data_IF_405338261706
#
_entry.id   IF_405338261706
#
_cell.length_a   1.000
_cell.length_b   1.000
_cell.length_c   1.000
_cell.angle_alpha   90.00
_cell.angle_beta   90.00
_cell.angle_gamma   90.00
#
_symmetry.space_group_name_H-M   'P 1'
#
loop_
_entity.id
_entity.type
_entity.pdbx_description
1 polymer ?
#
# COMPACT_ATOMS: atom_id res chain seq x y z
N UNK A 1 31.11 -0.20 -12.49
CA UNK A 1 31.67 0.65 -11.41
C UNK A 1 31.65 -0.20 -10.15
N UNK A 2 32.80 -0.61 -9.47
CA UNK A 2 32.74 -1.70 -8.57
C UNK A 2 33.30 -0.62 -7.03
N UNK A 3 32.19 0.31 -7.19
CA UNK A 3 32.22 1.09 -6.10
C UNK A 3 32.10 0.56 -4.86
N UNK A 4 33.43 0.64 -3.69
CA UNK A 4 32.51 0.99 -2.24
C UNK A 4 31.76 1.71 -1.73
N UNK A 5 30.31 1.43 -1.87
CA UNK A 5 29.09 2.44 -2.15
C UNK A 5 28.13 2.04 -0.72
N UNK A 6 28.13 2.51 0.50
CA UNK A 6 27.14 2.32 1.31
C UNK A 6 25.71 2.72 1.00
N UNK A 7 24.57 1.49 1.07
CA UNK A 7 23.26 1.96 0.34
C UNK A 7 22.60 2.65 2.00
N UNK A 8 21.57 2.99 1.46
CA UNK A 8 20.15 3.51 2.69
C UNK A 8 18.82 3.44 1.93
N UNK A 9 17.85 2.10 2.25
CA UNK A 9 16.86 2.40 1.96
C UNK A 9 16.13 2.83 3.61
N UNK A 10 15.20 3.83 3.67
CA UNK A 10 14.01 4.37 4.65
C UNK A 10 12.70 4.51 4.57
N UNK A 11 11.67 3.80 5.30
CA UNK A 11 10.34 3.66 4.77
C UNK A 11 10.24 3.17 3.37
N UNK A 12 10.56 2.08 2.99
CA UNK A 12 10.63 1.37 1.72
C UNK A 12 9.93 0.04 1.71
N UNK A 13 9.28 -0.24 0.78
CA UNK A 13 8.81 -1.84 0.45
C UNK A 13 8.90 -2.73 -1.01
N UNK A 14 9.39 -3.48 -0.98
CA UNK A 14 8.93 -4.59 -1.80
C UNK A 14 7.69 -5.83 -1.74
N UNK A 15 6.61 -5.45 -2.27
CA UNK A 15 5.40 -6.71 -2.05
C UNK A 15 4.44 -6.77 -3.27
N UNK A 16 3.73 -7.93 -3.25
CA UNK A 16 3.06 -8.63 -4.32
C UNK A 16 3.49 -8.43 -5.23
N UNK A 17 4.76 -9.09 -5.59
CA UNK A 17 5.57 -9.12 -6.48
C UNK A 17 6.47 -10.21 -6.94
N UNK A 18 6.83 -10.43 -8.06
CA UNK A 18 7.81 -11.15 -8.64
C UNK A 18 9.37 -11.15 -9.35
N UNK A 19 10.35 -11.51 -8.60
CA UNK A 19 11.25 -10.66 -9.47
C UNK A 19 12.23 -11.89 -9.37
N UNK A 20 12.65 -12.32 -10.42
CA UNK A 20 13.47 -13.21 -11.09
C UNK A 20 14.28 -13.03 -11.99
N UNK A 21 15.57 -13.32 -11.94
CA UNK A 21 16.98 -13.35 -12.53
C UNK A 21 17.32 -14.70 -12.98
N UNK A 22 17.91 -14.48 -13.91
CA UNK A 22 18.11 -15.74 -15.18
C UNK A 22 19.74 -15.62 -15.63
N UNK A 23 20.60 -16.87 -15.28
CA UNK A 23 21.55 -16.96 -16.54
C UNK A 23 21.56 -18.25 -16.85
N UNK A 24 21.70 -18.42 -18.70
CA UNK A 24 22.12 -19.43 -18.72
C UNK A 24 23.81 -19.63 -19.23
N UNK A 25 24.78 -18.52 -18.90
CA UNK A 25 25.83 -18.70 -18.88
C UNK A 25 26.83 -19.76 -17.70
N UNK A 26 27.50 -20.79 -17.95
CA UNK A 26 28.35 -21.47 -17.30
C UNK A 26 28.79 -21.24 -16.03
N UNK A 27 29.71 -19.43 -16.46
CA UNK A 27 30.56 -18.92 -15.02
C UNK A 27 28.95 -18.09 -14.51
N UNK A 28 27.95 -17.77 -15.02
CA UNK A 28 27.16 -16.18 -14.70
C UNK A 28 26.58 -16.53 -13.01
N UNK A 29 26.04 -15.37 -13.17
CA UNK A 29 25.66 -15.44 -11.78
C UNK A 29 24.23 -15.03 -12.18
N UNK A 30 23.56 -15.56 -10.78
CA UNK A 30 21.58 -15.03 -11.12
C UNK A 30 21.43 -14.73 -9.48
N UNK A 31 21.32 -13.68 -8.60
CA UNK A 31 20.72 -12.75 -8.07
C UNK A 31 20.03 -12.05 -7.78
N UNK A 32 18.94 -12.34 -6.40
CA UNK A 32 17.98 -11.82 -6.25
C UNK A 32 17.62 -11.56 -5.12
N UNK A 33 17.04 -10.49 -4.77
CA UNK A 33 17.12 -9.41 -3.04
C UNK A 33 16.15 -8.64 -3.69
N UNK A 34 15.22 -8.76 -2.21
CA UNK A 34 13.65 -7.72 -2.20
C UNK A 34 14.45 -6.34 -2.69
N UNK A 35 15.43 -5.44 -2.13
CA UNK A 35 16.05 -4.13 -2.38
C UNK A 35 17.34 -4.23 -3.39
N UNK A 36 18.37 -5.63 -3.10
CA UNK A 36 19.41 -5.45 -4.36
C UNK A 36 19.99 -6.42 -4.64
N UNK A 37 20.31 -6.55 -5.76
CA UNK A 37 20.41 -8.25 -6.50
C UNK A 37 22.14 -8.82 -5.72
N UNK A 38 22.87 -7.76 -5.31
CA UNK A 38 24.20 -8.24 -4.58
C UNK A 38 24.83 -6.98 -4.10
N UNK A 39 25.84 -7.23 -3.10
CA UNK A 39 26.97 -6.08 -2.78
C UNK A 39 27.82 -6.66 -2.51
N UNK A 40 29.32 -5.77 -2.86
CA UNK A 40 30.19 -6.42 -2.77
C UNK A 40 31.31 -5.03 -1.64
N UNK A 41 32.08 -5.54 -0.70
CA UNK A 41 32.48 -4.85 0.41
C UNK A 41 31.43 -3.43 0.64
N UNK A 42 30.29 -3.58 1.06
CA UNK A 42 29.93 -2.54 1.55
C UNK A 42 28.56 -2.53 2.50
N UNK A 43 28.37 -1.75 3.03
CA UNK A 43 27.12 -2.00 4.15
C UNK A 43 25.62 -1.28 3.09
N UNK A 44 24.54 -1.79 3.83
CA UNK A 44 23.08 -1.93 3.50
C UNK A 44 22.44 -1.67 4.91
N UNK A 45 22.24 -0.05 4.84
CA UNK A 45 21.62 0.32 6.13
C UNK A 45 19.85 0.38 5.42
N UNK A 46 18.93 -0.71 6.24
CA UNK A 46 17.63 -0.64 6.12
C UNK A 46 16.67 -0.48 7.25
N UNK A 47 16.00 1.17 7.22
CA UNK A 47 15.34 1.50 8.31
C UNK A 47 13.95 1.62 7.63
N UNK A 48 13.16 0.83 8.66
CA UNK A 48 11.64 1.03 8.25
C UNK A 48 11.00 0.57 7.08
N UNK A 49 11.88 -0.72 6.85
CA UNK A 49 11.08 -1.13 5.56
C UNK A 49 10.81 -2.52 5.47
N UNK A 50 10.26 -2.91 4.89
CA UNK A 50 9.49 -4.33 4.46
C UNK A 50 9.47 -5.09 3.08
N UNK A 51 9.91 -6.88 3.64
CA UNK A 51 8.89 -7.38 2.32
C UNK A 51 8.32 -7.92 2.04
N UNK A 52 7.60 -8.00 1.57
CA UNK A 52 6.33 -8.90 1.48
C UNK A 52 5.62 -9.79 0.33
N UNK A 53 5.42 -11.33 0.36
CA UNK A 53 4.85 -11.41 -1.25
C UNK A 53 5.58 -11.60 -1.70
N UNK A 54 6.99 -11.26 -1.84
CA UNK A 54 7.78 -11.07 -2.90
C UNK A 54 7.96 -12.78 -3.74
N UNK A 55 8.12 -13.18 -4.28
CA UNK A 55 8.52 -14.12 -5.21
C UNK A 55 9.94 -13.93 -5.43
N UNK A 56 11.11 -14.70 -4.73
CA UNK A 56 12.06 -14.23 -5.02
C UNK A 56 12.80 -15.45 -5.85
N UNK A 57 13.57 -15.48 -7.31
CA UNK A 57 13.62 -16.66 -8.08
C UNK A 57 15.31 -16.58 -8.98
N UNK A 58 15.64 -17.80 -9.04
CA UNK A 58 16.91 -17.66 -9.58
C UNK A 58 16.55 -18.69 -10.71
N UNK A 59 16.68 -18.39 -11.72
CA UNK A 59 16.30 -19.65 -13.06
C UNK A 59 18.15 -19.53 -13.72
N UNK A 60 18.17 -20.58 -14.66
CA UNK A 60 19.03 -21.12 -15.61
C UNK A 60 19.81 -22.06 -15.29
N UNK A 61 20.76 -22.60 -16.09
CA UNK A 61 21.90 -23.22 -16.33
C UNK A 61 23.49 -23.97 -15.59
N UNK A 62 23.59 -22.04 -14.90
CA UNK A 62 24.52 -21.98 -14.75
C UNK A 62 25.31 -22.78 -13.35
N UNK A 63 26.56 -23.69 -13.61
CA UNK A 63 27.42 -24.09 -13.19
C UNK A 63 28.51 -24.56 -13.24
N UNK A 64 29.71 -23.96 -12.25
CA UNK A 64 29.28 -23.66 -10.86
C UNK A 64 28.88 -22.13 -10.56
N UNK A 65 27.89 -21.32 -11.21
CA UNK A 65 27.52 -20.11 -11.09
C UNK A 65 26.83 -20.38 -9.60
N UNK A 66 26.81 -18.60 -9.13
CA UNK A 66 26.48 -18.15 -7.57
C UNK A 66 24.40 -18.47 -8.14
N UNK A 67 23.91 -19.03 -7.58
CA UNK A 67 22.29 -18.48 -7.88
C UNK A 67 21.95 -18.41 -6.22
N UNK A 68 21.52 -17.58 -6.01
CA UNK A 68 20.74 -16.76 -4.21
C UNK A 68 20.24 -16.03 -4.64
N UNK A 69 19.12 -16.01 -3.73
CA UNK A 69 17.85 -15.62 -3.33
C UNK A 69 17.92 -14.82 -1.61
N UNK A 70 17.41 -13.51 -1.55
CA UNK A 70 17.74 -12.71 0.27
C UNK A 70 16.52 -11.86 0.04
N UNK A 71 16.11 -11.76 1.39
CA UNK A 71 14.85 -11.04 1.77
C UNK A 71 15.28 -9.06 1.48
N UNK A 72 16.68 -9.13 2.03
CA UNK A 72 16.61 -7.65 1.33
C UNK A 72 18.00 -7.31 0.22
N UNK A 73 19.04 -8.50 0.14
CA UNK A 73 19.65 -8.61 -0.94
C UNK A 73 20.04 -10.06 -1.00
N UNK A 74 20.31 -10.56 -2.50
CA UNK A 74 20.07 -11.59 -2.99
C UNK A 74 22.11 -12.77 -2.38
N UNK A 75 22.82 -11.67 -2.57
CA UNK A 75 24.27 -12.43 -2.19
C UNK A 75 24.97 -11.33 -1.44
N UNK A 76 25.92 -11.42 -0.52
CA UNK A 76 26.78 -10.94 0.25
C UNK A 76 28.38 -10.89 -0.21
N UNK A 77 28.94 -10.23 -0.63
CA UNK A 77 30.58 -10.14 -1.16
C UNK A 77 31.49 -9.42 -0.16
N UNK A 78 32.41 -10.16 -0.08
CA UNK A 78 33.54 -9.93 0.65
C UNK A 78 33.37 -9.47 2.27
N UNK A 79 33.43 -8.06 2.54
CA UNK A 79 32.83 -7.77 4.11
C UNK A 79 31.45 -6.99 3.78
N UNK A 80 31.07 -7.50 3.27
CA UNK A 80 29.46 -6.81 3.45
C UNK A 80 28.91 -7.02 3.78
N UNK A 81 27.76 -6.48 4.38
CA UNK A 81 26.60 -6.35 6.15
C UNK A 81 25.27 -5.59 5.78
N UNK A 82 24.56 -6.24 6.08
CA UNK A 82 23.51 -5.81 6.47
C UNK A 82 22.53 -4.97 7.63
N UNK A 83 23.08 -4.02 8.09
CA UNK A 83 22.42 -3.03 9.41
C UNK A 83 20.98 -3.17 8.97
N UNK A 84 19.61 -2.99 9.57
CA UNK A 84 18.67 -2.99 9.71
C UNK A 84 18.19 -2.53 11.05
N UNK A 85 16.99 -1.28 11.07
CA UNK A 85 16.31 -1.86 12.59
C UNK A 85 14.87 -0.99 11.67
N UNK A 86 13.52 -1.79 12.75
CA UNK A 86 12.58 -1.47 12.46
C UNK A 86 11.65 -2.47 11.65
N UNK A 87 12.63 -3.53 10.94
CA UNK A 87 12.13 -3.87 9.47
C UNK A 87 11.44 -5.32 9.28
N UNK A 88 10.80 -6.06 8.45
CA UNK A 88 9.85 -6.87 8.35
C UNK A 88 9.91 -7.84 7.49
N UNK A 89 9.71 -8.98 6.96
CA UNK A 89 9.26 -9.45 6.23
C UNK A 89 8.32 -10.82 6.47
N UNK A 90 7.67 -11.19 5.50
CA UNK A 90 6.99 -12.81 5.10
C UNK A 90 6.23 -12.73 3.69
N UNK A 91 6.78 -14.28 4.01
CA UNK A 91 5.75 -14.96 2.71
C UNK A 91 6.85 -14.42 1.03
N UNK A 92 8.33 -14.84 1.54
CA UNK A 92 9.33 -14.48 0.53
C UNK A 92 9.70 -15.80 0.09
N UNK A 93 9.31 -16.73 0.46
CA UNK A 93 10.04 -17.90 0.23
C UNK A 93 11.36 -18.00 0.61
N UNK A 94 12.01 -17.03 1.34
CA UNK A 94 13.70 -17.13 1.83
C UNK A 94 13.52 -16.62 3.15
N UNK A 95 14.40 -16.39 3.96
CA UNK A 95 14.75 -16.12 5.22
C UNK A 95 16.18 -15.28 4.92
N UNK A 96 16.95 -16.08 4.39
CA UNK A 96 18.66 -15.37 3.83
C UNK A 96 18.71 -13.87 3.62
N UNK A 97 19.72 -13.19 3.69
CA UNK A 97 19.95 -11.97 4.15
C UNK A 97 18.92 -11.38 4.84
N UNK A 98 18.24 -11.40 5.56
CA UNK A 98 17.51 -10.66 6.15
C UNK A 98 17.75 -9.69 7.44
N UNK A 99 19.22 -9.75 8.13
CA UNK A 99 19.83 -8.96 8.64
C UNK A 99 18.69 -9.30 10.15
N UNK A 100 18.00 -8.19 10.72
CA UNK A 100 17.70 -8.76 12.32
C UNK A 100 16.27 -8.71 11.67
N UNK A 101 16.11 -8.56 10.87
CA UNK A 101 13.99 -8.00 10.69
C UNK A 101 13.78 -9.19 11.39
N UNK A 102 12.52 -8.99 11.66
CA UNK A 102 11.36 -9.91 12.41
C UNK A 102 10.62 -10.39 11.05
N UNK A 103 10.41 -11.82 11.07
CA UNK A 103 9.50 -12.13 10.39
C UNK A 103 8.15 -12.68 10.81
N UNK A 104 7.27 -11.94 10.23
CA UNK A 104 5.75 -12.05 10.26
C UNK A 104 4.59 -12.45 9.66
N UNK A 105 3.80 -13.11 9.83
CA UNK A 105 2.58 -14.02 9.65
C UNK A 105 1.83 -12.80 8.29
N UNK A 106 1.29 -13.78 7.26
CA UNK A 106 0.25 -13.13 6.88
C UNK A 106 -0.93 -12.57 7.21
N UNK A 107 -1.35 -12.44 8.36
CA UNK A 107 -2.39 -11.94 9.02
C UNK A 107 -1.86 -11.02 9.84
N UNK A 108 -0.52 -10.76 10.50
CA UNK A 108 0.15 -9.94 10.94
C UNK A 108 0.31 -8.58 9.71
N UNK A 109 0.03 -8.89 8.79
CA UNK A 109 0.68 -7.98 7.12
C UNK A 109 -0.86 -7.23 6.95
N UNK A 110 -2.15 -8.20 7.57
CA UNK A 110 -3.50 -7.97 6.82
C UNK A 110 -3.91 -7.03 7.75
N UNK A 111 -4.13 -7.52 9.46
CA UNK A 111 -4.45 -7.14 10.05
C UNK A 111 -4.22 -5.62 10.98
N UNK A 112 -3.32 -4.66 10.56
CA UNK A 112 -2.52 -3.56 10.27
C UNK A 112 -1.74 -4.20 11.72
N UNK A 113 -0.84 -5.23 11.71
CA UNK A 113 0.09 -5.00 13.00
C UNK A 113 1.16 -4.38 12.43
N UNK A 114 1.94 -4.64 11.21
CA UNK A 114 2.85 -4.62 10.11
C UNK A 114 3.31 -3.01 10.25
N UNK A 115 1.82 -2.89 9.99
CA UNK A 115 1.81 -1.38 9.48
C UNK A 115 1.64 -0.34 11.07
N UNK A 116 1.31 -0.34 12.15
CA UNK A 116 1.50 -0.11 13.66
C UNK A 116 2.85 0.20 13.85
N UNK A 117 3.62 -1.26 13.47
CA UNK A 117 5.28 -1.42 13.75
C UNK A 117 5.83 -0.12 12.94
N UNK A 118 5.33 -0.24 12.04
CA UNK A 118 6.01 0.92 10.89
C UNK A 118 5.63 2.03 10.91
N UNK A 119 4.55 2.58 11.94
CA UNK A 119 4.14 3.92 12.29
C UNK A 119 3.99 4.72 11.32
N UNK A 120 3.56 6.25 11.28
CA UNK A 120 3.15 6.95 10.81
C UNK A 120 3.41 6.92 9.15
N UNK A 121 5.01 6.59 8.72
CA UNK A 121 4.87 6.33 7.52
C UNK A 121 4.27 5.59 6.42
N UNK A 122 3.97 4.49 7.10
CA UNK A 122 2.50 3.53 6.44
C UNK A 122 1.30 3.23 7.18
N UNK A 123 0.61 3.28 6.18
CA UNK A 123 -1.31 3.09 7.02
C UNK A 123 -1.55 1.33 5.98
N UNK A 124 -2.47 1.12 6.94
CA UNK A 124 -2.89 -0.57 6.66
C UNK A 124 -3.92 -0.30 5.51
N UNK A 125 -3.67 -0.65 4.48
CA UNK A 125 -4.31 -0.25 3.15
C UNK A 125 -4.72 -2.28 2.39
N UNK A 126 -5.85 -2.77 2.43
CA UNK A 126 -6.07 -4.23 1.83
C UNK A 126 -5.24 -4.68 2.67
N UNK A 127 -4.47 -6.01 2.14
CA UNK A 127 -4.02 -6.99 2.49
C UNK A 127 -2.26 -6.82 3.01
N UNK A 128 -1.94 -5.14 2.81
CA UNK A 128 -0.38 -4.98 3.56
C UNK A 128 -0.13 -3.61 3.75
N UNK A 129 0.72 -3.17 4.57
CA UNK A 129 0.83 -1.62 4.57
C UNK A 129 1.26 -1.01 3.42
N UNK A 130 1.00 0.22 3.38
CA UNK A 130 1.55 1.13 1.72
C UNK A 130 1.54 2.46 2.45
N UNK A 131 2.30 3.10 1.63
CA UNK A 131 2.81 4.76 2.23
C UNK A 131 1.23 5.37 3.15
N UNK A 132 1.73 6.11 4.13
CA UNK A 132 0.71 7.07 4.01
C UNK A 132 0.58 8.48 3.25
N UNK A 133 -0.08 8.51 3.36
CA UNK A 133 -0.44 9.49 2.19
C UNK A 133 -1.82 10.52 2.54
N UNK A 134 -2.28 11.26 1.81
CA UNK A 134 -3.92 12.08 1.34
C UNK A 134 -4.53 10.89 1.40
N UNK A 135 -5.94 11.14 2.25
CA UNK A 135 -7.00 10.19 1.91
C UNK A 135 -7.28 10.91 0.15
N UNK A 136 -7.82 9.79 -0.56
CA UNK A 136 -9.09 9.83 -1.73
C UNK A 136 -10.16 10.24 -1.57
N UNK A 137 -10.39 11.32 -1.71
CA UNK A 137 -11.58 11.88 -1.66
C UNK A 137 -12.59 12.20 -2.99
N UNK A 138 -12.23 11.45 -4.56
CA UNK A 138 -12.64 11.19 -5.43
C UNK A 138 -14.21 10.87 -5.27
N UNK A 139 -14.83 9.57 -4.42
CA UNK A 139 -16.09 9.24 -4.25
C UNK A 139 -16.88 10.58 -3.52
N UNK A 140 -16.11 11.32 -2.87
CA UNK A 140 -17.08 12.04 -1.58
C UNK A 140 -17.22 12.95 -2.84
N UNK A 141 -16.51 13.92 -4.03
CA UNK A 141 -16.59 14.98 -4.66
C UNK A 141 -18.11 14.94 -5.53
N UNK A 142 -17.83 13.30 -6.15
CA UNK A 142 -18.76 12.61 -7.23
C UNK A 142 -20.54 12.70 -6.51
N UNK A 143 -20.34 12.95 -4.88
CA UNK A 143 -21.66 12.09 -4.13
C UNK A 143 -21.88 13.75 -3.94
N UNK A 144 -21.17 14.64 -3.79
CA UNK A 144 -21.48 16.31 -3.65
C UNK A 144 -22.03 16.48 -5.38
N UNK A 145 -21.02 16.36 -6.14
CA UNK A 145 -21.80 17.16 -7.02
C UNK A 145 -23.01 16.24 -7.75
N UNK A 146 -23.25 14.67 -7.39
CA UNK A 146 -24.60 14.39 -7.82
C UNK A 146 -25.55 15.09 -6.85
N UNK A 147 -25.47 15.75 -5.66
CA UNK A 147 -26.45 16.39 -4.84
C UNK A 147 -26.88 17.64 -5.02
N UNK A 148 -25.98 18.32 -5.71
CA UNK A 148 -25.58 19.49 -5.99
C UNK A 148 -26.68 19.69 -7.61
N UNK A 149 -26.79 18.36 -8.54
CA UNK A 149 -27.11 18.59 -9.47
C UNK A 149 -28.88 18.21 -9.46
N UNK A 150 -29.41 17.92 -8.27
CA UNK A 150 -30.76 18.04 -7.52
C UNK A 150 -31.30 19.18 -7.35
N UNK A 151 -32.98 19.27 -8.46
CA UNK A 151 -33.65 20.62 -7.75
C UNK A 151 -34.04 20.48 -6.69
N UNK A 152 -33.77 21.21 -5.90
CA UNK A 152 -33.75 21.20 -4.25
C UNK A 152 -35.65 21.36 -4.28
N UNK A 153 -36.06 22.15 -4.88
CA UNK A 153 -37.62 22.60 -4.97
C UNK A 153 -38.44 21.26 -5.48
N UNK A 154 -37.59 20.46 -6.21
CA UNK A 154 -39.11 19.46 -6.33
C UNK A 154 -39.14 18.83 -4.74
N UNK A 155 -37.98 18.55 -3.62
CA UNK A 155 -38.03 17.67 -2.67
C UNK A 155 -38.85 18.00 -1.36
N UNK A 156 -39.60 17.15 -0.40
CA UNK A 156 -40.18 17.90 1.24
C UNK A 156 -39.23 18.51 1.69
N UNK A 157 -37.91 18.07 1.78
CA UNK A 157 -36.90 18.57 2.98
C UNK A 157 -35.15 17.78 2.00
N UNK A 158 -34.90 18.71 1.69
CA UNK A 158 -33.37 18.52 1.50
C UNK A 158 -32.38 18.78 2.55
N UNK A 159 -32.94 19.26 3.93
CA UNK A 159 -31.84 19.53 4.91
C UNK A 159 -31.02 18.49 5.38
N UNK A 160 -30.99 17.48 5.01
CA UNK A 160 -30.48 15.71 5.25
C UNK A 160 -29.39 15.99 4.80
N UNK A 161 -29.30 16.18 3.02
CA UNK A 161 -28.55 16.56 2.38
C UNK A 161 -27.32 17.71 2.25
N UNK A 162 -28.13 18.56 2.80
CA UNK A 162 -26.94 19.52 3.06
C UNK A 162 -25.98 19.39 4.36
N UNK A 163 -27.07 18.68 5.19
CA UNK A 163 -25.90 18.31 6.14
C UNK A 163 -24.77 17.36 6.20
N UNK A 164 -25.41 16.32 5.27
CA UNK A 164 -24.04 15.28 4.86
C UNK A 164 -23.11 15.74 4.11
N UNK A 165 -23.30 17.19 3.70
CA UNK A 165 -22.43 17.63 2.67
C UNK A 165 -21.49 19.17 4.00
N UNK A 166 -22.22 19.09 4.37
CA UNK A 166 -21.55 20.24 5.09
C UNK A 166 -20.69 19.53 6.52
N UNK A 167 -20.89 18.13 6.80
CA UNK A 167 -20.36 17.71 7.57
C UNK A 167 -18.74 16.80 6.76
N UNK A 168 -18.51 17.41 6.00
CA UNK A 168 -17.72 16.35 5.27
C UNK A 168 -15.93 17.46 5.47
N UNK A 169 -14.98 16.70 6.29
CA UNK A 169 -14.02 16.98 6.87
C UNK A 169 -13.08 16.43 6.11
N UNK A 170 -12.00 17.23 5.52
CA UNK A 170 -11.22 17.42 4.36
C UNK A 170 -9.67 17.47 5.15
N UNK A 171 -8.60 16.77 4.73
CA UNK A 171 -7.46 16.85 4.79
C UNK A 171 -6.86 15.33 6.15
N UNK A 172 -7.99 14.66 5.41
CA UNK A 172 -7.65 12.91 5.77
C UNK A 172 -6.51 11.95 5.22
N UNK A 173 -5.56 11.55 6.34
CA UNK A 173 -5.13 10.86 5.54
C UNK A 173 -5.34 9.38 5.28
N UNK A 174 -4.73 8.54 4.45
CA UNK A 174 -4.71 7.44 3.88
C UNK A 174 -5.05 6.39 4.90
N UNK A 175 -4.49 6.06 6.26
CA UNK A 175 -5.02 5.41 7.04
C UNK A 175 -6.63 5.50 7.92
N UNK A 176 -7.02 7.06 7.49
CA UNK A 176 -8.53 7.38 7.66
C UNK A 176 -9.16 6.94 6.69
N UNK A 177 -9.00 6.71 5.81
CA UNK A 177 -9.99 6.76 4.10
C UNK A 177 -11.23 5.87 4.84
N UNK A 178 -11.29 4.96 5.22
CA UNK A 178 -12.59 4.58 5.97
C UNK A 178 -13.90 5.73 6.57
N UNK A 179 -13.43 6.97 6.68
CA UNK A 179 -13.91 7.88 7.44
C UNK A 179 -14.19 8.97 6.02
N UNK A 180 -13.62 9.01 4.97
CA UNK A 180 -14.22 9.56 3.74
C UNK A 180 -14.65 8.56 3.27
N UNK A 181 -14.77 6.75 2.98
CA UNK A 181 -15.69 6.63 2.93
C UNK A 181 -16.86 6.22 3.14
N UNK A 182 -17.03 6.99 4.35
CA UNK A 182 -18.27 6.76 5.26
C UNK A 182 -18.97 8.08 5.36
N UNK A 183 -18.17 9.20 5.00
CA UNK A 183 -18.93 10.41 4.31
C UNK A 183 -19.39 10.33 2.97
N UNK A 184 -18.81 10.02 2.37
CA UNK A 184 -19.66 9.37 0.53
C UNK A 184 -20.30 8.55 1.12
N UNK A 185 -20.71 7.75 1.70
CA UNK A 185 -21.86 7.21 2.03
C UNK A 185 -23.16 7.89 2.81
N UNK A 186 -22.74 8.42 3.87
CA UNK A 186 -23.53 9.90 4.24
C UNK A 186 -24.71 10.67 3.81
N UNK A 187 -23.78 11.00 2.20
CA UNK A 187 -24.04 11.61 1.23
C UNK A 187 -25.25 11.41 0.78
N UNK A 188 -24.65 9.72 0.33
CA UNK A 188 -25.31 9.09 -1.04
C UNK A 188 -26.80 8.74 -0.16
N UNK A 189 -26.47 8.10 1.16
CA UNK A 189 -28.06 7.86 2.03
C UNK A 189 -29.27 8.72 2.31
N UNK A 190 -28.50 9.93 2.52
CA UNK A 190 -29.36 11.54 2.67
C UNK A 190 -30.30 11.22 1.18
N UNK A 191 -29.42 11.49 0.10
CA UNK A 191 -30.53 11.47 -1.86
C UNK A 191 -30.82 10.57 -1.57
N UNK A 192 -30.77 8.86 -1.49
CA UNK A 192 -31.75 8.37 -1.33
C UNK A 192 -32.74 8.20 -0.48
N UNK A 193 -32.90 8.75 0.06
CA UNK A 193 -34.22 9.20 1.24
C UNK A 193 -34.95 10.49 1.25
N UNK A 194 -34.59 10.95 0.07
CA UNK A 194 -35.36 12.29 -0.25
C UNK A 194 -37.05 11.75 -0.63
N UNK A 195 -37.98 12.43 -0.67
CA UNK A 195 -39.17 12.66 -0.71
C UNK A 195 -39.18 13.94 -1.61
N UNK A 196 -39.83 13.65 -3.00
CA UNK A 196 -40.48 14.11 -3.92
C UNK A 196 -41.75 15.10 -3.12
N UNK A 197 -41.98 16.42 -3.65
CA UNK A 197 -43.27 16.90 -2.64
C UNK A 197 -44.37 16.05 -3.54
N UNK A 198 -45.64 16.18 -3.35
CA UNK A 198 -46.37 15.83 -3.62
C UNK A 198 -47.05 16.79 -4.91
N UNK A 199 -47.64 15.83 -6.06
CA UNK A 199 -48.05 16.40 -7.10
C UNK A 199 -48.98 17.12 -7.13
N UNK A 200 -48.91 18.40 -6.99
CA UNK A 200 -50.63 19.42 -6.82
C UNK A 200 -51.38 19.15 -8.06
N UNK A 201 -51.92 18.13 -7.65
CA UNK A 201 -53.70 18.14 -8.66
C UNK A 201 -54.23 19.25 -8.35
N UNK A 202 -54.49 20.19 -8.66
CA UNK A 202 -55.72 21.39 -9.18
C UNK A 202 -56.66 20.52 -9.78
N UNK A 203 -57.80 20.43 -8.74
CA UNK A 203 -58.69 19.61 -9.00
C UNK A 203 -59.36 20.21 -10.76
N UNK A 204 -59.35 19.45 -11.57
CA UNK A 204 -60.29 19.73 -12.81
C UNK A 204 -61.86 19.66 -12.56
N UNK A 205 -61.93 20.90 -12.28
CA UNK A 205 -63.49 20.84 -12.16
C UNK A 205 -64.33 20.88 -13.21
N UNK A 206 -65.04 19.72 -13.41
CA UNK A 206 -65.84 19.69 -14.44
C UNK A 206 -66.91 20.05 -14.93
#
# INVERSE_FOLDING_TARGET
DYGVGNSTFTNCYTANCSVSSKTDDVQGVSLVGGFVGEMTDSALTVNNCYVYRAMLSTEGTAVPGIKATGVFAGHLWGGSSIVDTNCFFGACGTTENAGTAGEKTEEEFRNGTVAGLLGEAFAQVGDYPKFNGPADYSSVDAAIAKANALNKDEYKDFSAVETAINSVVRGKSLAEQAEVDAMTKAIEDAITALQYKDAGYTKVDA
#
